data_IF_043738940720
#
_entry.id   IF_043738940720
#
_cell.length_a   1.000
_cell.length_b   1.000
_cell.length_c   1.000
_cell.angle_alpha   90.00
_cell.angle_beta   90.00
_cell.angle_gamma   90.00
#
_symmetry.space_group_name_H-M   'P 1'
#
loop_
_entity.id
_entity.type
_entity.pdbx_description
1 polymer ?
#
# COMPACT_ATOMS: atom_id res chain seq x y z
N UNK A 1 -5.80 24.41 -14.34
CA UNK A 1 -4.45 25.48 -13.51
C UNK A 1 -3.26 24.05 -13.50
N UNK A 2 -2.20 24.77 -14.48
CA UNK A 2 -1.02 24.41 -14.29
C UNK A 2 -0.70 24.11 -12.83
N UNK A 3 -0.58 23.19 -12.27
CA UNK A 3 -0.14 23.22 -10.86
C UNK A 3 1.71 22.99 -10.88
N UNK A 4 2.04 24.04 -10.54
CA UNK A 4 3.46 24.38 -10.31
C UNK A 4 3.75 23.12 -9.37
N UNK A 5 5.14 22.47 -10.50
CA UNK A 5 5.86 21.48 -9.98
C UNK A 5 6.71 21.45 -8.98
N UNK A 6 6.42 21.85 -7.87
CA UNK A 6 7.07 22.20 -6.23
C UNK A 6 7.56 20.62 -5.98
N UNK A 7 8.49 20.98 -6.23
CA UNK A 7 9.71 19.28 -6.09
C UNK A 7 9.61 19.09 -4.67
N UNK A 8 9.93 19.86 -3.60
CA UNK A 8 9.42 19.80 -2.51
C UNK A 8 8.60 19.02 -1.82
N UNK A 9 7.46 19.59 -2.31
CA UNK A 9 6.22 19.13 -2.36
C UNK A 9 5.89 17.54 -2.70
N UNK A 10 6.39 17.25 -4.17
CA UNK A 10 6.71 16.08 -4.49
C UNK A 10 7.02 15.04 -3.47
N UNK A 11 8.65 15.72 -3.13
CA UNK A 11 9.09 14.83 -1.87
C UNK A 11 8.48 14.73 -0.50
N UNK A 12 8.01 15.53 -0.25
CA UNK A 12 7.10 15.22 1.26
C UNK A 12 6.10 14.43 0.89
N UNK A 13 5.35 14.41 -0.22
CA UNK A 13 4.19 13.28 -0.92
C UNK A 13 4.97 12.09 -0.57
N UNK A 14 6.06 11.59 -1.19
CA UNK A 14 6.50 10.27 -1.68
C UNK A 14 6.87 9.91 -0.26
N UNK A 15 7.53 10.80 0.75
CA UNK A 15 7.40 10.32 1.91
C UNK A 15 6.48 9.83 2.93
N UNK A 16 4.95 10.45 2.31
CA UNK A 16 4.01 10.33 2.86
C UNK A 16 3.50 8.63 2.27
N UNK A 17 3.72 8.68 0.84
CA UNK A 17 3.64 7.56 0.77
C UNK A 17 4.19 6.46 0.78
N UNK A 18 5.35 6.12 1.53
CA UNK A 18 6.34 5.30 1.75
C UNK A 18 5.73 4.39 3.15
N UNK A 19 5.34 5.98 4.20
CA UNK A 19 4.95 5.55 5.43
C UNK A 19 3.31 4.50 5.28
N UNK A 20 2.40 5.21 4.16
CA UNK A 20 1.46 4.67 3.99
C UNK A 20 1.57 2.90 3.27
N UNK A 21 2.86 3.35 2.83
CA UNK A 21 3.24 1.49 2.07
C UNK A 21 3.68 0.96 3.40
N UNK A 22 4.25 0.99 4.19
CA UNK A 22 4.99 0.29 5.50
C UNK A 22 4.04 -0.02 6.33
N UNK A 23 2.79 0.90 6.49
CA UNK A 23 1.72 0.43 7.42
C UNK A 23 1.00 -0.76 6.58
N UNK A 24 0.55 -0.50 4.96
CA UNK A 24 0.00 -1.64 4.18
C UNK A 24 0.46 -3.04 4.23
N UNK A 25 1.81 -2.92 4.72
CA UNK A 25 2.94 -4.22 4.37
C UNK A 25 2.55 -4.56 6.12
N UNK A 26 2.53 -3.86 7.03
CA UNK A 26 2.59 -4.37 8.54
C UNK A 26 1.32 -5.15 8.35
N UNK A 27 -0.34 -4.44 7.35
CA UNK A 27 -1.14 -5.02 7.72
C UNK A 27 -1.09 -6.80 7.02
N UNK A 28 -0.47 -6.54 6.28
CA UNK A 28 -0.54 -8.17 5.17
C UNK A 28 -0.39 -8.88 6.20
N UNK A 29 1.14 -8.81 6.72
CA UNK A 29 1.76 -9.80 7.65
C UNK A 29 1.01 -9.98 9.04
N UNK A 30 -0.25 -9.34 9.76
CA UNK A 30 -0.96 -9.70 10.99
C UNK A 30 -1.76 -10.49 10.19
N UNK A 31 -2.75 -10.26 8.77
CA UNK A 31 -3.74 -11.08 8.30
C UNK A 31 -2.70 -12.37 7.91
N UNK A 32 -1.52 -12.59 7.70
CA UNK A 32 -1.67 -13.84 7.31
C UNK A 32 -1.51 -14.52 8.86
N UNK A 33 -1.29 -14.02 9.81
CA UNK A 33 -0.73 -14.30 11.18
C UNK A 33 -2.91 -14.85 11.82
N UNK A 34 -3.37 -13.35 11.60
CA UNK A 34 -5.28 -13.88 12.01
C UNK A 34 -5.43 -14.71 10.86
N UNK A 35 -5.28 -15.08 10.15
CA UNK A 35 -5.97 -16.21 9.08
C UNK A 35 -5.51 -17.48 10.00
N UNK A 36 -4.12 -17.80 10.49
CA UNK A 36 -4.00 -19.42 10.94
C UNK A 36 -5.03 -19.94 11.88
N UNK A 37 -5.95 -18.66 12.96
CA UNK A 37 -6.78 -18.27 13.59
C UNK A 37 -8.32 -18.57 13.13
N UNK A 38 -8.41 -18.49 12.09
CA UNK A 38 -9.85 -18.61 11.43
C UNK A 38 -10.42 -19.88 11.25
N UNK A 39 -11.54 -19.89 12.23
CA UNK A 39 -12.47 -21.29 12.32
C UNK A 39 -13.14 -21.06 11.25
N UNK A 40 -13.28 -22.72 10.62
CA UNK A 40 -13.30 -23.17 9.22
C UNK A 40 -14.91 -22.89 8.45
N UNK A 41 -14.68 -22.85 7.37
CA UNK A 41 -15.58 -22.63 6.31
C UNK A 41 -16.32 -21.22 5.95
N UNK A 42 -15.89 -20.81 5.04
CA UNK A 42 -16.63 -19.49 4.61
C UNK A 42 -15.42 -18.32 5.32
N UNK A 43 -15.03 -18.38 6.17
CA UNK A 43 -13.89 -17.34 6.48
C UNK A 43 -12.79 -17.20 5.46
N UNK A 44 -12.20 -18.22 4.95
CA UNK A 44 -10.64 -18.01 3.57
C UNK A 44 -11.35 -17.23 2.57
N UNK A 45 -12.59 -17.22 2.32
CA UNK A 45 -12.93 -16.07 1.23
C UNK A 45 -12.53 -14.47 1.67
N UNK A 46 -13.27 -14.64 2.66
CA UNK A 46 -13.11 -12.90 3.44
C UNK A 46 -11.45 -12.63 3.94
N UNK A 47 -10.75 -13.76 4.11
CA UNK A 47 -9.27 -13.30 4.54
C UNK A 47 -8.67 -12.92 3.22
N UNK A 48 -9.15 -14.24 2.33
CA UNK A 48 -8.27 -13.92 0.60
C UNK A 48 -9.04 -12.56 0.01
N UNK A 49 -9.92 -12.43 0.17
CA UNK A 49 -10.41 -10.58 -0.09
C UNK A 49 -9.66 -9.66 0.56
N UNK A 50 -9.45 -9.99 1.50
CA UNK A 50 -8.74 -8.91 2.52
C UNK A 50 -7.27 -8.71 1.94
N UNK A 51 -6.61 -9.89 1.94
CA UNK A 51 -5.12 -9.85 1.60
C UNK A 51 -5.03 -9.40 0.28
N UNK A 52 -5.74 -10.02 -1.08
CA UNK A 52 -5.67 -9.41 -2.16
C UNK A 52 -5.94 -8.13 -2.19
N UNK A 53 -6.34 -7.34 -1.64
CA UNK A 53 -7.24 -5.93 -1.74
C UNK A 53 -5.86 -5.29 -1.10
N UNK A 54 -5.02 -5.63 -0.08
CA UNK A 54 -4.07 -5.06 0.68
C UNK A 54 -2.98 -5.42 -0.08
N UNK A 55 -2.57 -6.11 -1.21
CA UNK A 55 -1.92 -7.12 -1.94
C UNK A 55 -1.34 -5.63 -3.00
N UNK A 56 -2.56 -5.89 -3.37
CA UNK A 56 -3.13 -4.81 -4.61
C UNK A 56 -3.05 -3.24 -4.53
N UNK A 57 -3.41 -2.48 -3.05
CA UNK A 57 -2.62 -1.42 -2.56
C UNK A 57 -1.43 -1.20 -2.17
N UNK A 58 -0.67 -1.95 -1.71
CA UNK A 58 1.14 -2.10 -2.16
C UNK A 58 1.19 -1.60 -2.95
N UNK A 59 1.17 -2.51 -4.19
CA UNK A 59 1.33 -2.37 -5.62
C UNK A 59 1.29 -1.01 -6.05
N UNK A 60 -0.37 -0.47 -5.89
CA UNK A 60 -0.74 1.07 -6.49
C UNK A 60 0.06 1.75 -5.75
N UNK A 61 0.35 1.82 -4.29
CA UNK A 61 1.54 2.61 -3.75
C UNK A 61 2.82 2.71 -4.37
N UNK A 62 3.13 1.64 -4.51
CA UNK A 62 4.53 0.90 -4.95
C UNK A 62 4.94 2.07 -6.38
N UNK A 63 3.86 1.88 -7.24
CA UNK A 63 4.00 2.18 -8.57
C UNK A 63 3.65 3.81 -8.33
N UNK A 64 3.36 4.42 -7.52
CA UNK A 64 3.13 5.89 -7.71
C UNK A 64 4.39 6.31 -6.83
N UNK A 65 4.76 6.05 -5.90
CA UNK A 65 6.54 6.00 -5.63
C UNK A 65 7.01 6.15 -6.60
N UNK A 66 7.43 4.41 -7.58
CA UNK A 66 8.32 4.74 -8.41
C UNK A 66 8.26 5.72 -9.43
N UNK A 67 6.81 6.27 -9.84
CA UNK A 67 6.48 6.99 -10.85
C UNK A 67 6.89 8.72 -10.14
N UNK A 68 6.85 9.36 -9.05
CA UNK A 68 7.38 10.45 -8.77
C UNK A 68 9.21 10.57 -8.37
N UNK A 69 9.43 9.56 -8.29
CA UNK A 69 10.66 9.54 -7.95
C UNK A 69 11.46 9.52 -9.44
N UNK A 70 10.31 8.64 -10.22
CA UNK A 70 11.41 9.19 -11.50
C UNK A 70 10.96 10.90 -12.12
N UNK A 71 9.69 10.95 -11.92
CA UNK A 71 9.73 12.89 -11.95
C UNK A 71 10.29 13.93 -11.40
N UNK A 72 11.34 13.50 -10.47
CA UNK A 72 11.85 14.15 -9.69
C UNK A 72 13.36 13.95 -9.79
N UNK A 73 13.75 13.24 -10.72
CA UNK A 73 14.97 12.86 -10.74
C UNK A 73 15.78 13.81 -12.08
#
# INVERSE_FOLDING_TARGET
MEQEFDRQKVKAYIEGLKILKAKNDELLKEIENVAKHAPVEGCERFMKAMYDNLKQNSENVSGAIEYWEGEIK
#
